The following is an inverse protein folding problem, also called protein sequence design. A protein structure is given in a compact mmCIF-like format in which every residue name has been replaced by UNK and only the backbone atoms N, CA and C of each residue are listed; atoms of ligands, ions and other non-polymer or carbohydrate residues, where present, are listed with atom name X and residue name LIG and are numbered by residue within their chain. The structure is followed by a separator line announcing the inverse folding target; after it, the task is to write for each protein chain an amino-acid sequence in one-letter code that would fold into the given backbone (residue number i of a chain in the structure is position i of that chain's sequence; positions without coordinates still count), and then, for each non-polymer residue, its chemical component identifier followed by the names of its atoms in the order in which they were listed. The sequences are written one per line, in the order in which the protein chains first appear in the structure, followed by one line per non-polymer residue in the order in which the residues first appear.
data_IF_423431906111
#
_entry.id   IF_423431906111
#
_cell.length_a   1.000
_cell.length_b   1.000
_cell.length_c   1.000
_cell.angle_alpha   90.00
_cell.angle_beta   90.00
_cell.angle_gamma   90.00
#
_symmetry.space_group_name_H-M   'P 1'
#
loop_
_entity.id
_entity.type
_entity.pdbx_description
1 polymer ?
#
# COMPACT_ATOMS: atom_id res chain seq x y z
N UNK A 1 -31.43 0.75 1.74
CA UNK A 1 -31.24 -0.21 1.59
C UNK A 1 -31.42 -0.61 0.81
N UNK A 2 -31.04 -0.67 0.71
CA UNK A 2 -31.36 -1.28 0.13
C UNK A 2 -31.34 -2.20 0.74
N UNK A 3 -31.49 -2.67 0.53
CA UNK A 3 -32.11 -3.09 1.11
C UNK A 3 -32.14 -4.21 1.11
N UNK A 4 -32.53 -4.80 1.25
CA UNK A 4 -33.24 -5.53 1.28
C UNK A 4 -33.75 -5.88 0.95
N UNK A 5 -34.43 -5.86 1.32
CA UNK A 5 -35.19 -6.03 0.65
C UNK A 5 -35.17 -6.85 -0.47
N UNK A 6 -34.30 -7.10 -0.48
CA UNK A 6 -33.59 -7.66 -1.36
C UNK A 6 -33.84 -8.53 -1.43
N UNK A 7 -33.90 -9.24 -1.80
CA UNK A 7 -33.95 -10.44 -1.17
C UNK A 7 -33.20 -11.11 -2.50
N UNK A 8 -32.90 -11.01 -3.25
CA UNK A 8 -32.22 -11.27 -4.49
C UNK A 8 -30.90 -11.07 -4.82
N UNK A 9 -30.12 -11.51 -4.47
CA UNK A 9 -28.85 -11.63 -4.43
C UNK A 9 -28.96 -10.31 -6.06
N UNK A 10 -28.81 -9.27 -5.29
CA UNK A 10 -28.59 -8.17 -6.54
C UNK A 10 -27.09 -8.35 -6.75
N UNK A 11 -27.22 -8.12 -7.83
CA UNK A 11 -25.49 -8.02 -8.32
C UNK A 11 -25.38 -6.65 -8.74
N UNK A 12 -25.02 -5.98 -7.23
CA UNK A 12 -24.90 -4.47 -7.10
C UNK A 12 -23.37 -4.00 -7.97
N UNK A 13 -23.40 -3.61 -8.80
CA UNK A 13 -22.16 -3.06 -10.21
C UNK A 13 -20.84 -2.56 -9.00
N UNK A 14 -20.13 -2.80 -8.25
CA UNK A 14 -18.87 -2.02 -7.59
C UNK A 14 -18.94 -0.32 -8.25
N UNK A 15 -19.13 0.34 -6.71
CA UNK A 15 -19.54 1.86 -7.63
C UNK A 15 -17.73 2.39 -6.41
N UNK A 16 -17.05 2.51 -6.98
CA UNK A 16 -16.01 3.04 -6.85
C UNK A 16 -16.41 4.04 -5.39
N UNK A 17 -15.72 4.07 -4.28
CA UNK A 17 -15.99 5.23 -3.38
C UNK A 17 -15.74 6.39 -4.19
N UNK A 18 -16.33 7.01 -4.05
CA UNK A 18 -15.66 8.87 -4.65
C UNK A 18 -14.64 9.58 -4.10
N UNK A 19 -13.51 9.50 -4.99
CA UNK A 19 -12.37 10.14 -4.50
C UNK A 19 -11.35 9.01 -4.20
N UNK A 20 -11.66 7.71 -4.37
CA UNK A 20 -9.94 6.57 -4.09
C UNK A 20 -10.59 5.76 -4.85
N UNK A 21 -9.37 5.20 -4.89
CA UNK A 21 -9.40 3.44 -5.12
C UNK A 21 -8.65 2.58 -4.59
N UNK A 22 -9.28 1.54 -3.15
CA UNK A 22 -8.62 0.50 -2.62
C UNK A 22 -8.31 -0.77 -3.49
N UNK A 23 -6.53 -0.06 -3.43
CA UNK A 23 -5.80 -1.18 -4.35
C UNK A 23 -5.61 -2.86 -2.84
N UNK A 24 -5.43 -2.52 -1.70
CA UNK A 24 -5.73 -3.63 -1.18
C UNK A 24 -6.30 -3.18 0.10
N UNK A 25 -6.97 -4.11 0.83
CA UNK A 25 -6.94 -3.83 2.42
C UNK A 25 -6.86 -5.57 3.16
N UNK A 26 -7.02 -6.05 2.41
CA UNK A 26 -6.31 -7.88 2.78
C UNK A 26 -7.78 -8.70 3.67
N UNK A 27 -9.14 -7.75 3.35
CA UNK A 27 -10.03 -8.27 4.46
C UNK A 27 -10.66 -9.67 3.51
N UNK A 28 -10.53 -10.05 2.33
CA UNK A 28 -10.69 -11.07 1.45
C UNK A 28 -10.39 -12.11 1.27
N UNK A 29 -8.54 -11.88 1.29
CA UNK A 29 -7.48 -12.48 1.44
C UNK A 29 -7.90 -13.79 2.67
N UNK A 30 -7.63 -14.87 2.29
CA UNK A 30 -7.34 -15.82 3.73
C UNK A 30 -6.10 -15.62 4.56
N UNK A 31 -6.45 -15.59 5.54
CA UNK A 31 -4.89 -16.06 6.75
C UNK A 31 -4.08 -17.04 6.17
N UNK A 32 -2.61 -16.43 5.81
CA UNK A 32 -1.65 -17.21 5.18
C UNK A 32 -1.37 -16.56 3.71
N UNK A 33 -2.36 -16.16 3.46
CA UNK A 33 -1.57 -15.99 1.38
C UNK A 33 -0.99 -15.07 1.64
N UNK A 34 0.15 -15.92 0.27
CA UNK A 34 1.46 -15.02 0.69
C UNK A 34 1.41 -14.16 -1.02
N UNK A 35 1.81 -12.94 -0.71
CA UNK A 35 2.30 -11.98 -1.66
C UNK A 35 3.92 -12.15 -2.22
N UNK A 36 3.85 -11.81 -3.64
CA UNK A 36 5.15 -11.50 -4.52
C UNK A 36 5.98 -11.02 -3.85
N UNK A 37 7.25 -10.97 -3.77
CA UNK A 37 8.06 -10.05 -3.18
C UNK A 37 9.16 -9.52 -4.54
N UNK A 38 9.56 -8.34 -4.34
CA UNK A 38 10.62 -8.03 -5.03
C UNK A 38 12.21 -8.89 -5.06
N UNK A 39 12.11 -9.34 -3.56
CA UNK A 39 13.61 -9.98 -2.92
C UNK A 39 13.35 -11.17 -2.95
N UNK A 40 14.22 -11.82 -1.65
CA UNK A 40 14.33 -12.75 -0.85
C UNK A 40 13.79 -13.33 0.29
N UNK A 41 12.35 -11.97 0.39
CA UNK A 41 11.70 -12.00 1.58
C UNK A 41 10.53 -12.51 1.56
N UNK A 42 8.98 -12.25 2.87
CA UNK A 42 8.12 -13.29 2.55
C UNK A 42 6.91 -12.05 2.87
N UNK A 43 5.63 -11.66 2.27
CA UNK A 43 4.80 -10.98 2.63
C UNK A 43 3.63 -12.51 2.87
N UNK A 44 3.13 -12.30 4.19
CA UNK A 44 1.80 -13.16 4.64
C UNK A 44 0.53 -12.75 4.81
N UNK A 45 -0.49 -12.71 4.52
CA UNK A 45 -1.84 -11.96 5.10
C UNK A 45 -1.94 -12.39 6.11
N UNK A 46 -2.11 -11.87 7.76
CA UNK A 46 -1.85 -12.40 8.86
C UNK A 46 -3.24 -11.20 9.71
N UNK A 47 -3.92 -11.80 10.69
CA UNK A 47 -4.31 -10.89 11.50
C UNK A 47 -3.89 -9.59 11.85
N UNK A 48 -4.56 -8.61 12.52
CA UNK A 48 -4.05 -7.28 12.60
C UNK A 48 -3.32 -7.58 13.94
N UNK A 49 -1.78 -7.08 14.56
CA UNK A 49 -1.08 -7.39 15.44
C UNK A 49 -1.12 -6.75 16.39
N UNK A 50 -2.62 -5.35 16.10
CA UNK A 50 -2.85 -5.11 17.83
C UNK A 50 -4.21 -5.98 18.49
N UNK A 51 -4.36 -7.01 17.55
CA UNK A 51 -5.70 -7.57 18.26
C UNK A 51 -7.02 -7.35 17.70
N UNK A 52 -7.30 -6.34 16.78
CA UNK A 52 -8.20 -5.92 16.19
C UNK A 52 -8.77 -6.16 15.49
N UNK A 53 -9.99 -6.57 15.45
CA UNK A 53 -10.74 -6.95 13.67
C UNK A 53 -9.96 -6.67 12.89
N UNK A 54 -9.68 -7.79 11.37
CA UNK A 54 -8.92 -7.05 10.30
C UNK A 54 -7.99 -7.53 10.07
N UNK A 55 -7.61 -7.76 9.23
CA UNK A 55 -6.39 -8.36 8.45
C UNK A 55 -5.27 -7.19 8.03
N UNK A 56 -3.92 -7.97 7.86
CA UNK A 56 -2.84 -6.65 7.57
C UNK A 56 -1.52 -7.70 6.73
N UNK A 57 -1.00 -7.35 5.74
CA UNK A 57 0.29 -7.88 5.34
C UNK A 57 1.58 -7.85 6.19
N UNK A 58 1.42 -9.07 6.93
CA UNK A 58 3.01 -9.08 7.42
C UNK A 58 4.37 -9.23 6.28
N UNK A 59 5.05 -8.11 6.53
CA UNK A 59 6.20 -8.16 5.67
C UNK A 59 7.67 -8.67 6.27
N UNK A 60 8.50 -9.67 6.13
CA UNK A 60 9.28 -10.20 6.55
C UNK A 60 8.90 -10.61 7.60
N UNK A 61 10.38 -11.36 8.21
CA UNK A 61 10.28 -11.88 9.57
C UNK A 61 11.30 -11.61 10.64
N UNK A 62 11.20 -12.10 11.85
CA UNK A 62 12.69 -12.05 12.69
C UNK A 62 13.88 -12.68 11.77
N UNK A 63 13.63 -13.48 11.17
CA UNK A 63 14.67 -14.44 10.68
C UNK A 63 15.02 -14.16 9.26
N UNK A 64 13.94 -13.57 8.61
CA UNK A 64 14.22 -13.02 7.20
C UNK A 64 13.64 -11.75 7.24
N UNK A 65 14.17 -10.57 7.41
CA UNK A 65 13.85 -9.68 6.97
C UNK A 65 13.76 -8.76 5.79
N UNK A 66 13.16 -8.13 5.40
CA UNK A 66 12.39 -8.09 4.01
C UNK A 66 13.72 -6.20 3.42
N UNK A 67 14.83 -7.17 2.99
CA UNK A 67 16.02 -6.25 2.96
C UNK A 67 16.09 -5.61 1.58
N UNK A 68 15.62 -4.67 1.43
CA UNK A 68 15.41 -4.25 -0.27
C UNK A 68 14.44 -5.32 -0.81
N UNK A 69 13.77 -5.63 -0.10
CA UNK A 69 12.30 -6.86 -0.87
C UNK A 69 10.79 -6.16 -0.30
N UNK A 70 10.20 -6.17 -1.79
CA UNK A 70 8.99 -5.49 -1.11
C UNK A 70 7.45 -6.10 -1.55
N UNK A 71 6.84 -5.74 -1.23
CA UNK A 71 5.57 -7.13 -1.76
C UNK A 71 5.20 -6.25 -2.83
N UNK A 72 4.43 -7.68 -4.05
CA UNK A 72 3.72 -6.66 -5.11
C UNK A 72 2.51 -6.73 -5.28
N UNK A 73 1.55 -5.97 -5.83
CA UNK A 73 0.36 -5.74 -6.12
C UNK A 73 0.12 -5.96 -7.73
N UNK A 74 -0.62 -6.84 -7.81
CA UNK A 74 -1.21 -6.70 -9.91
C UNK A 74 -2.33 -5.16 -9.26
N UNK A 75 -2.72 -3.90 -10.26
CA UNK A 75 -3.37 -3.21 -9.66
C UNK A 75 -4.15 -3.36 -11.55
N UNK A 76 -5.48 -3.21 -11.29
CA UNK A 76 -6.23 -3.55 -12.30
C UNK A 76 -7.38 -1.57 -11.74
N UNK A 77 -7.02 -0.84 -12.56
CA UNK A 77 -7.83 0.28 -12.39
C UNK A 77 -9.13 0.28 -12.35
N UNK A 78 -10.49 1.03 -12.44
CA UNK A 78 -11.47 1.08 -12.44
C UNK A 78 -11.73 1.67 -14.01
N UNK A 79 -13.01 0.98 -14.70
CA UNK A 79 -12.95 1.49 -15.74
C UNK A 79 -12.95 2.88 -16.00
N UNK A 80 -12.53 3.61 -17.18
CA UNK A 80 -12.63 5.00 -17.19
C UNK A 80 -11.63 5.67 -16.27
N UNK A 81 -10.52 5.05 -15.37
CA UNK A 81 -9.71 5.43 -14.85
C UNK A 81 -8.08 5.23 -15.54
N UNK A 82 -7.19 6.02 -15.28
CA UNK A 82 -5.90 6.09 -15.31
C UNK A 82 -4.73 6.46 -14.48
N UNK A 83 -3.94 6.00 -14.17
CA UNK A 83 -3.07 6.29 -13.14
C UNK A 83 -2.48 7.63 -12.98
N UNK A 84 -3.17 8.58 -14.14
CA UNK A 84 -2.44 9.95 -14.15
C UNK A 84 -3.45 10.56 -13.86
N UNK A 85 -5.07 9.58 -13.22
CA UNK A 85 -6.03 10.64 -12.43
C UNK A 85 -5.82 10.76 -10.91
N UNK A 86 -4.93 10.17 -10.36
CA UNK A 86 -4.65 9.76 -9.27
C UNK A 86 -3.34 11.07 -8.65
N UNK A 87 -3.71 11.33 -7.52
CA UNK A 87 -2.74 12.40 -7.09
C UNK A 87 -2.06 12.40 -6.00
N UNK A 88 -2.46 10.98 -4.97
CA UNK A 88 -1.32 10.52 -3.75
C UNK A 88 -2.01 8.83 -3.58
N UNK A 89 -1.17 8.48 -2.73
CA UNK A 89 -1.10 7.44 -2.35
C UNK A 89 -1.03 7.46 -0.94
N UNK A 90 -2.02 6.83 -0.17
CA UNK A 90 -2.25 6.62 1.06
C UNK A 90 -1.70 5.38 1.48
N UNK A 91 -1.17 5.01 2.52
CA UNK A 91 -0.68 3.26 3.33
C UNK A 91 -0.45 3.15 4.60
N UNK A 92 -1.63 2.61 5.24
CA UNK A 92 -1.33 2.10 6.79
C UNK A 92 0.09 1.48 6.72
N UNK A 93 1.08 1.33 7.62
CA UNK A 93 2.29 0.98 8.04
C UNK A 93 2.73 0.81 9.70
N UNK A 94 2.66 -0.37 10.01
CA UNK A 94 3.46 -0.47 11.47
C UNK A 94 4.48 -1.18 11.54
N UNK A 95 5.28 -0.15 11.70
CA UNK A 95 6.87 -0.77 11.94
C UNK A 95 6.97 -2.29 13.15
N UNK A 96 7.59 -3.50 13.09
CA UNK A 96 7.82 -4.14 13.85
C UNK A 96 9.04 -3.94 15.03
N UNK A 97 10.20 -3.08 14.09
CA UNK A 97 11.58 -2.68 14.69
C UNK A 97 12.03 -1.38 14.14
N UNK A 98 13.00 -0.50 15.65
CA UNK A 98 13.18 0.48 15.14
C UNK A 98 14.53 0.20 13.86
N UNK A 99 15.13 -0.57 13.84
CA UNK A 99 16.04 -0.41 12.70
C UNK A 99 15.68 -0.50 11.37
N UNK A 100 14.24 -1.06 11.16
CA UNK A 100 13.32 -1.69 10.19
C UNK A 100 13.60 -0.17 9.32
N UNK A 101 12.48 1.06 8.70
CA UNK A 101 12.51 1.76 8.21
C UNK A 101 13.17 3.07 8.57
N UNK A 102 13.46 3.38 9.57
CA UNK A 102 13.95 4.15 10.72
C UNK A 102 14.69 5.18 9.81
N UNK A 103 16.05 4.92 9.18
CA UNK A 103 16.93 5.53 8.12
C UNK A 103 16.49 6.05 6.67
N UNK A 104 16.11 4.99 6.60
CA UNK A 104 16.13 4.42 4.48
C UNK A 104 14.97 4.84 3.88
N UNK A 105 14.01 5.09 4.51
CA UNK A 105 13.11 5.68 3.90
C UNK A 105 12.18 4.70 3.16
N UNK A 106 10.76 4.92 2.40
CA UNK A 106 10.10 3.99 1.67
C UNK A 106 10.50 3.93 -0.35
N UNK A 107 10.51 3.50 -0.50
CA UNK A 107 10.44 2.48 -2.30
C UNK A 107 9.03 2.18 -2.73
N UNK A 108 8.74 2.51 -3.89
CA UNK A 108 7.81 2.69 -4.64
C UNK A 108 8.43 2.30 -5.77
N UNK A 109 7.43 1.15 -6.50
CA UNK A 109 8.02 0.39 -8.35
C UNK A 109 6.62 0.88 -8.60
N UNK A 110 6.92 1.41 -9.78
CA UNK A 110 5.51 1.09 -10.73
C UNK A 110 6.10 0.38 -12.29
N UNK A 111 5.79 -0.87 -12.28
CA UNK A 111 6.37 -2.01 -13.40
C UNK A 111 8.12 -1.64 -13.29
N UNK A 112 8.24 -2.24 -12.13
CA UNK A 112 9.80 -2.28 -11.88
C UNK A 112 10.83 -1.06 -11.97
N UNK A 113 9.81 0.01 -12.10
CA UNK A 113 10.93 1.39 -12.25
C UNK A 113 10.40 2.11 -10.96
N UNK A 114 11.92 2.02 -10.20
CA UNK A 114 11.82 2.49 -8.97
C UNK A 114 11.41 4.18 -8.62
N UNK A 115 10.66 4.38 -7.76
CA UNK A 115 10.85 5.99 -7.02
C UNK A 115 11.34 5.90 -5.73
N UNK A 116 12.22 7.05 -5.40
CA UNK A 116 12.80 7.21 -3.64
C UNK A 116 11.71 8.18 -3.84
N UNK A 117 10.89 8.15 -2.29
CA UNK A 117 9.89 9.15 -2.39
C UNK A 117 10.52 9.91 -1.35
N UNK A 118 11.50 9.55 -0.18
CA UNK A 118 12.28 10.47 0.68
C UNK A 118 11.71 10.60 1.53
N UNK A 119 11.01 9.23 2.45
CA UNK A 119 10.09 9.20 3.44
C UNK A 119 10.67 8.14 4.14
N UNK A 120 10.41 8.34 5.72
CA UNK A 120 11.25 7.64 6.12
C UNK A 120 10.23 7.45 8.36
N UNK A 121 10.68 6.42 8.60
CA UNK A 121 9.46 6.33 10.16
C UNK A 121 9.14 7.63 10.60
N UNK A 122 10.63 8.14 10.57
CA UNK A 122 10.40 9.42 10.96
C UNK A 122 9.51 10.55 10.67
N UNK A 123 9.93 10.80 9.41
CA UNK A 123 8.89 11.68 8.34
C UNK A 123 7.52 11.22 8.88
N UNK A 124 7.23 10.55 8.82
CA UNK A 124 5.76 9.83 8.87
C UNK A 124 5.41 10.47 10.47
N UNK A 125 6.33 10.22 10.75
CA UNK A 125 6.03 10.46 12.99
C UNK A 125 5.81 8.90 13.49
N UNK A 126 6.33 8.11 12.93
CA UNK A 126 6.12 6.08 12.85
C UNK A 126 6.62 5.85 14.37
N UNK A 127 6.19 5.83 15.46
CA UNK A 127 7.16 5.02 16.21
C UNK A 127 6.75 3.39 16.50
N UNK A 128 7.86 2.28 16.61
CA UNK A 128 8.00 0.83 16.43
C UNK A 128 6.44 0.40 17.11
N UNK A 129 6.03 -0.41 16.75
CA UNK A 129 5.16 -1.08 17.01
C UNK A 129 3.09 -0.46 17.20
N UNK A 130 3.64 0.11 16.47
CA UNK A 130 2.52 1.27 16.47
C UNK A 130 2.02 1.66 15.00
N UNK A 131 0.83 1.74 14.70
CA UNK A 131 -0.28 1.71 13.52
C UNK A 131 0.06 3.51 13.09
N UNK A 132 0.79 4.00 12.29
CA UNK A 132 0.89 5.19 11.19
C UNK A 132 -0.15 5.14 10.15
N UNK A 133 -1.21 5.31 10.31
CA UNK A 133 -2.61 5.50 9.38
C UNK A 133 -2.37 6.68 8.48
N UNK A 134 -2.76 5.99 6.95
CA UNK A 134 -2.74 7.20 6.19
C UNK A 134 -1.97 8.34 5.77
N UNK A 135 -0.58 7.36 5.64
CA UNK A 135 0.60 8.09 5.10
C UNK A 135 0.62 8.53 3.99
N UNK A 136 0.97 9.71 3.90
CA UNK A 136 0.64 9.82 2.01
C UNK A 136 1.92 10.15 1.64
N UNK A 137 1.61 9.57 0.35
CA UNK A 137 2.94 9.39 -0.92
C UNK A 137 2.21 10.21 -2.19
N UNK A 138 3.20 11.37 -2.46
CA UNK A 138 2.32 12.16 -3.47
C UNK A 138 3.12 11.73 -4.72
N UNK A 139 1.76 11.88 -5.78
CA UNK A 139 2.39 11.21 -7.32
C UNK A 139 2.50 12.33 -8.39
N UNK A 140 2.64 13.59 -7.28
CA UNK A 140 2.65 15.10 -8.07
C UNK A 140 3.73 15.93 -7.19
N UNK A 141 4.55 15.42 -6.44
CA UNK A 141 5.34 16.25 -5.68
C UNK A 141 6.85 15.66 -6.36
N UNK A 142 8.04 16.65 -6.61
CA UNK A 142 9.29 16.66 -6.76
C UNK A 142 10.05 16.81 -5.26
N UNK A 143 9.38 17.39 -4.21
CA UNK A 143 9.71 17.14 -2.46
C UNK A 143 8.98 15.88 -2.34
N UNK A 144 9.87 15.72 -1.10
CA UNK A 144 9.33 14.73 -0.38
C UNK A 144 8.00 14.85 0.47
N UNK A 145 7.27 14.18 0.88
CA UNK A 145 7.23 12.77 0.88
C UNK A 145 6.35 12.65 -0.73
N UNK A 146 6.90 12.19 -1.81
CA UNK A 146 6.65 11.97 -2.94
C UNK A 146 7.73 12.02 -4.39
N UNK A 147 6.73 11.62 -5.23
CA UNK A 147 7.32 11.64 -6.30
C UNK A 147 6.60 12.90 -7.76
N UNK A 148 7.61 12.52 -9.01
CA UNK A 148 6.74 13.59 -10.15
C UNK A 148 6.36 11.72 -11.23
N UNK A 149 5.11 11.49 -11.03
CA UNK A 149 4.67 10.84 -11.73
C UNK A 149 4.98 10.62 -13.34
N UNK A 150 6.18 10.11 -13.97
CA UNK A 150 6.08 9.98 -15.65
C UNK A 150 5.01 10.59 -16.72
N UNK A 151 5.18 11.11 -17.86
CA UNK A 151 4.18 11.46 -18.42
C UNK A 151 3.96 9.74 -19.29
N UNK A 152 4.65 9.16 -19.20
CA UNK A 152 4.39 7.67 -20.05
C UNK A 152 3.96 6.68 -19.10
N UNK A 153 3.28 7.02 -18.14
CA UNK A 153 3.05 6.31 -17.27
C UNK A 153 1.86 6.70 -16.90
N UNK A 154 1.30 8.24 -17.16
CA UNK A 154 -0.04 8.22 -16.48
C UNK A 154 -1.08 7.67 -17.20
N UNK A 155 -1.07 7.25 -18.72
CA UNK A 155 -1.67 6.02 -19.51
C UNK A 155 -2.30 4.72 -18.71
N UNK A 156 -1.39 4.15 -17.74
CA UNK A 156 -1.63 2.89 -17.22
C UNK A 156 -3.07 2.78 -17.03
N UNK A 157 -3.42 1.84 -17.02
CA UNK A 157 -5.00 1.15 -16.15
C UNK A 157 -4.69 0.09 -15.79
N UNK A 158 -3.37 -0.55 -15.78
CA UNK A 158 -2.79 -2.04 -15.22
C UNK A 158 -1.42 -1.49 -14.84
N UNK A 159 -0.74 -2.21 -13.99
CA UNK A 159 0.28 -1.82 -13.40
C UNK A 159 0.64 -2.83 -12.20
N UNK A 160 2.02 -3.23 -12.03
CA UNK A 160 2.15 -3.67 -10.71
C UNK A 160 2.67 -2.59 -9.86
N UNK A 161 2.59 -2.52 -8.94
CA UNK A 161 2.76 -1.98 -7.64
C UNK A 161 4.02 -2.37 -6.74
N UNK A 162 4.88 -2.25 -6.26
CA UNK A 162 5.53 -2.58 -5.22
C UNK A 162 5.82 -1.49 -4.38
N UNK A 163 5.73 -1.48 -3.13
CA UNK A 163 6.08 -0.58 -1.98
C UNK A 163 6.87 -1.27 -0.51
N UNK A 164 7.55 -0.34 -0.48
CA UNK A 164 8.14 -1.07 1.01
C UNK A 164 8.91 -0.44 1.30
N UNK A 165 10.13 -0.91 2.42
CA UNK A 165 11.08 -0.17 3.02
C UNK A 165 12.33 -0.26 2.17
N UNK A 166 12.96 0.98 2.18
CA UNK A 166 14.36 0.50 1.57
C UNK A 166 15.59 0.32 2.47
N UNK A 167 15.36 -0.11 3.63
CA UNK A 167 15.99 -0.48 4.74
C UNK A 167 16.65 -1.74 4.21
N UNK A 168 17.39 -2.39 5.02
CA UNK A 168 18.20 -3.74 4.78
C UNK A 168 17.91 -4.53 6.37
N UNK A 169 16.83 -4.12 7.42
CA UNK A 169 16.18 -4.58 8.63
C UNK A 169 14.94 -4.73 8.73
N UNK A 170 14.45 -4.45 7.64
CA UNK A 170 12.58 -4.12 8.42
C UNK A 170 11.93 -5.24 8.40
N UNK A 171 11.21 -5.13 9.47
CA UNK A 171 10.27 -6.09 9.43
C UNK A 171 8.83 -4.86 9.46
N UNK A 172 7.54 -5.49 8.95
CA UNK A 172 6.54 -4.67 8.90
C UNK A 172 4.95 -4.79 8.75
N UNK A 173 4.01 -4.05 9.30
CA UNK A 173 2.88 -4.65 8.48
C UNK A 173 2.23 -3.60 7.57
N UNK A 174 1.66 -3.93 6.72
CA UNK A 174 0.95 -2.58 5.93
C UNK A 174 -0.61 -2.94 5.68
N UNK A 175 -1.18 -2.09 5.55
CA UNK A 175 -2.46 -2.55 5.36
C UNK A 175 -3.37 -1.06 4.31
N UNK A 176 -3.97 -0.88 3.93
CA UNK A 176 -5.18 -0.30 3.19
C UNK A 176 -4.46 0.70 2.48
N UNK A 177 -4.13 0.08 1.38
CA UNK A 177 -3.52 0.68 0.43
C UNK A 177 -4.32 1.45 -0.52
N UNK A 178 -4.54 2.42 -0.57
CA UNK A 178 -5.22 3.52 -0.96
C UNK A 178 -4.95 4.54 -2.71
N UNK A 179 -5.47 4.64 -3.14
CA UNK A 179 -5.25 5.38 -4.17
C UNK A 179 -5.97 6.75 -4.34
N UNK A 180 -5.61 7.52 -4.33
CA UNK A 180 -6.85 9.33 -4.79
C UNK A 180 -6.57 10.01 -5.42
N UNK A 181 -7.89 10.07 -6.22
CA UNK A 181 -7.80 11.15 -7.22
C UNK A 181 -8.54 12.28 -6.88
N UNK A 182 -8.68 12.39 -5.39
CA UNK A 182 -9.16 13.68 -5.19
C UNK A 182 -8.74 13.68 -3.62
N UNK A 183 -7.88 15.23 -3.46
CA UNK A 183 -7.26 14.93 -1.97
C UNK A 183 -8.08 14.30 -0.97
N UNK A 184 -7.33 13.71 0.04
CA UNK A 184 -8.40 13.12 1.33
C UNK A 184 -8.76 14.43 1.73
N UNK A 185 -9.86 14.59 2.22
CA UNK A 185 -10.17 15.40 3.04
C UNK A 185 -10.65 15.49 4.60
#
# INVERSE_FOLDING_TARGET
AYCNELIQPIIIPFVPEKGKTVICDFENDELGKAYGMTGGSQAVVENDPDGKSGKALHVGTDDNKAAYSHPKFNVKLPEGRKLGDYVNLTIDMRIVNEDGIYGAGMRVFINGKEFNVGMNAKTFGCNPNTWNRGAVISLNSATAPGFILPDEMKGLTEFELAVGSASGGAQYFLDNIVMHYELPG
#
